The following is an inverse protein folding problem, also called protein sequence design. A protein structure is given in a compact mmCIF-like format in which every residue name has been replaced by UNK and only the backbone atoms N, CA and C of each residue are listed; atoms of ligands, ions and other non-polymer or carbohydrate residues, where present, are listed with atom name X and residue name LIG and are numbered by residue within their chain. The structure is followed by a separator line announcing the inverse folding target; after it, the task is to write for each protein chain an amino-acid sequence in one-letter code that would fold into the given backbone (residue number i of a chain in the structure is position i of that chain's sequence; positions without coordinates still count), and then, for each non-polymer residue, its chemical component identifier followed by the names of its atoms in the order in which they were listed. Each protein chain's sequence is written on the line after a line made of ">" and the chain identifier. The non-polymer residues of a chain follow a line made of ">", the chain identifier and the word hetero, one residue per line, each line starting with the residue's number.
data_IF_065559029447
#
_entry.id   IF_065559029447
#
_cell.length_a   1.000
_cell.length_b   1.000
_cell.length_c   1.000
_cell.angle_alpha   90.00
_cell.angle_beta   90.00
_cell.angle_gamma   90.00
#
_symmetry.space_group_name_H-M   'P 1'
#
loop_
_entity.id
_entity.type
_entity.pdbx_description
1 polymer ?
#
# COMPACT_ATOMS: atom_id res chain seq x y z
N UNK A 1 22.57 13.37 -13.02
CA UNK A 1 21.14 13.83 -12.54
C UNK A 1 21.77 13.06 -11.17
N UNK A 2 21.38 13.55 -9.73
CA UNK A 2 22.54 13.01 -8.63
C UNK A 2 20.82 11.95 -8.07
N UNK A 3 20.94 10.96 -7.54
CA UNK A 3 19.95 9.60 -7.24
C UNK A 3 19.47 10.41 -6.17
N UNK A 4 18.08 10.91 -6.15
CA UNK A 4 17.75 11.01 -5.05
C UNK A 4 16.77 9.78 -4.28
N UNK A 5 17.11 9.28 -3.44
CA UNK A 5 17.12 8.10 -2.83
C UNK A 5 15.27 8.11 -1.96
N UNK A 6 15.29 9.73 -1.64
CA UNK A 6 13.63 9.70 -1.29
C UNK A 6 12.66 9.92 -1.97
N UNK A 7 13.11 10.79 -2.98
CA UNK A 7 11.77 10.09 -4.19
C UNK A 7 11.84 9.05 -4.93
N UNK A 8 13.12 7.99 -4.79
CA UNK A 8 12.82 6.76 -5.15
C UNK A 8 12.02 5.86 -3.87
N UNK A 9 12.24 5.87 -2.90
CA UNK A 9 11.37 5.25 -1.77
C UNK A 9 9.70 5.85 -1.76
N UNK A 10 9.93 7.20 -1.68
CA UNK A 10 8.42 7.53 -1.97
C UNK A 10 7.74 6.77 -3.19
N UNK A 11 7.84 6.56 -4.51
CA UNK A 11 7.16 6.30 -5.71
C UNK A 11 7.13 4.82 -5.19
N UNK A 12 8.02 3.86 -4.27
CA UNK A 12 8.03 2.59 -4.18
C UNK A 12 7.21 2.44 -3.12
N UNK A 13 7.17 3.00 -2.19
CA UNK A 13 5.92 3.08 -1.20
C UNK A 13 4.76 3.16 -1.81
N UNK A 14 4.73 4.09 -2.50
CA UNK A 14 3.18 4.71 -3.32
C UNK A 14 2.69 3.28 -4.39
N UNK A 15 3.90 2.68 -4.79
CA UNK A 15 2.95 1.73 -5.84
C UNK A 15 2.84 0.58 -4.81
N UNK A 16 3.38 -0.07 -3.93
CA UNK A 16 2.71 -0.89 -2.61
C UNK A 16 1.99 -0.65 -2.30
N UNK A 17 1.42 0.70 -1.88
CA UNK A 17 0.07 1.11 -0.99
C UNK A 17 -0.63 0.73 -1.82
N UNK A 18 -0.94 1.14 -3.17
CA UNK A 18 -1.38 0.60 -4.64
C UNK A 18 -2.12 -1.10 -4.56
N UNK A 19 -0.52 -1.46 -4.82
CA UNK A 19 -1.13 -3.08 -4.90
C UNK A 19 -1.80 -3.59 -3.60
N UNK A 20 -1.31 -3.12 -2.08
CA UNK A 20 -1.77 -3.32 -1.37
C UNK A 20 -3.84 -3.00 -1.27
N UNK A 21 -4.05 -2.24 -1.93
CA UNK A 21 -5.50 -1.48 -1.86
C UNK A 21 -6.24 -2.38 -2.90
N UNK A 22 -5.35 -2.70 -3.95
CA UNK A 22 -6.16 -3.34 -5.18
C UNK A 22 -6.45 -4.69 -4.72
N UNK A 23 -5.66 -5.59 -3.88
CA UNK A 23 -5.68 -6.52 -3.11
C UNK A 23 -6.47 -6.62 -2.00
N UNK A 24 -6.94 -5.25 -1.77
CA UNK A 24 -7.78 -5.67 -0.67
C UNK A 24 -8.82 -5.32 -1.04
N UNK A 25 -9.32 -4.51 -2.16
CA UNK A 25 -10.91 -4.77 -2.91
C UNK A 25 -11.12 -5.91 -3.72
N UNK A 26 -10.20 -6.85 -4.22
CA UNK A 26 -10.53 -7.77 -5.05
C UNK A 26 -10.79 -8.78 -3.75
N UNK A 27 -9.94 -9.07 -2.42
CA UNK A 27 -10.64 -9.74 -1.22
C UNK A 27 -12.04 -9.67 -1.11
N UNK A 28 -12.30 -8.40 -1.07
CA UNK A 28 -13.65 -7.69 -0.27
C UNK A 28 -14.58 -8.24 -1.47
N UNK A 29 -14.38 -8.20 -3.09
CA UNK A 29 -15.29 -8.62 -3.89
C UNK A 29 -15.62 -10.23 -3.46
N UNK A 30 -14.43 -10.51 -3.62
CA UNK A 30 -14.81 -12.43 -3.11
C UNK A 30 -15.92 -12.48 -1.84
N UNK A 31 -15.44 -11.79 -1.09
CA UNK A 31 -15.83 -12.22 0.30
C UNK A 31 -17.49 -11.84 -0.17
N UNK A 32 -17.62 -10.43 -0.50
CA UNK A 32 -19.37 -10.48 -0.78
C UNK A 32 -19.92 -11.61 -2.10
N UNK A 33 -18.78 -11.84 -2.94
CA UNK A 33 -19.82 -12.72 -3.94
C UNK A 33 -19.54 -14.69 -2.90
N UNK A 34 -19.23 -14.33 -1.84
CA UNK A 34 -19.19 -15.43 -1.08
C UNK A 34 -17.92 -16.53 -1.78
N UNK A 35 -17.11 -16.25 -2.53
CA UNK A 35 -15.78 -16.67 -3.23
C UNK A 35 -14.45 -16.97 -2.35
N UNK A 36 -14.78 -16.11 -0.97
CA UNK A 36 -13.40 -15.95 -0.35
C UNK A 36 -13.00 -17.28 0.46
N UNK A 37 -11.90 -17.76 0.66
CA UNK A 37 -11.58 -19.00 1.77
C UNK A 37 -11.49 -17.90 3.32
N UNK A 38 -11.98 -18.97 4.38
CA UNK A 38 -12.55 -18.28 5.70
C UNK A 38 -10.96 -17.74 6.53
N UNK A 39 -9.78 -18.65 5.83
CA UNK A 39 -8.59 -18.19 6.13
C UNK A 39 -8.23 -16.65 5.31
N UNK A 40 -8.96 -16.60 4.20
CA UNK A 40 -8.46 -15.17 3.74
C UNK A 40 -9.33 -13.72 3.96
N UNK A 41 -10.29 -13.66 5.01
CA UNK A 41 -10.99 -12.99 5.39
C UNK A 41 -10.20 -12.24 6.62
N UNK A 42 -9.88 -12.55 7.16
CA UNK A 42 -8.67 -11.66 8.34
C UNK A 42 -7.18 -11.05 7.54
N UNK A 43 -7.00 -11.54 6.75
CA UNK A 43 -6.25 -10.35 5.61
C UNK A 43 -6.63 -9.23 4.60
N UNK A 44 -7.76 -9.17 4.82
CA UNK A 44 -8.62 -8.07 4.38
C UNK A 44 -7.96 -6.74 5.45
N UNK A 45 -8.48 -7.03 6.60
CA UNK A 45 -7.70 -5.75 7.56
C UNK A 45 -5.94 -5.67 7.38
N UNK A 46 -5.39 -7.05 7.15
CA UNK A 46 -4.15 -6.45 6.99
C UNK A 46 -3.33 -5.93 5.64
N UNK A 47 -4.15 -6.18 4.52
CA UNK A 47 -3.86 -5.51 3.30
C UNK A 47 -4.46 -3.53 3.58
N UNK A 48 -5.15 -3.40 3.97
CA UNK A 48 -5.71 -2.38 4.43
C UNK A 48 -4.44 -1.55 5.60
N UNK A 49 -4.31 -2.22 6.45
CA UNK A 49 -3.27 -1.74 7.54
C UNK A 49 -1.91 -1.25 6.49
N UNK A 50 -1.17 -2.23 5.98
CA UNK A 50 -0.45 -2.09 4.95
C UNK A 50 -0.19 -1.00 4.13
N UNK A 51 -1.77 -1.24 3.19
CA UNK A 51 -1.51 0.36 2.42
C UNK A 51 -1.82 1.26 2.98
N UNK A 52 -2.33 2.15 4.20
CA UNK A 52 -2.10 3.12 4.98
C UNK A 52 -0.71 3.22 5.63
N UNK A 53 0.16 2.42 5.94
CA UNK A 53 1.36 2.47 6.03
C UNK A 53 2.53 2.87 5.07
N UNK A 54 1.91 2.29 3.97
CA UNK A 54 2.82 2.59 2.70
C UNK A 54 2.27 3.98 2.06
N UNK A 55 1.50 4.30 2.24
CA UNK A 55 0.78 5.60 2.25
C UNK A 55 1.64 6.94 2.53
N UNK A 56 1.36 6.46 3.99
CA UNK A 56 2.37 7.50 5.30
C UNK A 56 3.79 7.64 4.73
N UNK A 57 4.23 6.33 4.20
CA UNK A 57 5.92 6.22 4.25
C UNK A 57 5.92 7.57 3.09
N UNK A 58 5.21 7.33 2.07
CA UNK A 58 5.44 7.79 0.48
C UNK A 58 5.20 9.59 1.07
N UNK A 59 4.53 9.93 1.30
CA UNK A 59 4.10 10.88 1.98
C UNK A 59 5.13 11.88 2.74
N UNK A 60 6.36 11.07 3.60
CA UNK A 60 7.32 11.02 4.67
C UNK A 60 8.53 11.35 3.61
N UNK A 61 8.56 10.33 2.88
CA UNK A 61 9.55 9.85 1.95
C UNK A 61 9.77 11.25 1.20
N UNK A 62 8.01 11.80 0.81
CA UNK A 62 8.21 13.27 -0.05
C UNK A 62 8.47 14.40 0.43
N UNK A 63 8.42 14.55 1.65
CA UNK A 63 8.72 15.98 2.78
C UNK A 63 10.32 15.80 2.80
N UNK A 64 10.80 14.43 3.06
CA UNK A 64 12.09 14.56 2.88
C UNK A 64 12.96 15.13 1.45
N UNK A 65 12.63 14.41 0.69
CA UNK A 65 13.17 14.83 -0.57
C UNK A 65 12.64 16.33 -1.05
N UNK A 66 11.56 17.00 -0.47
CA UNK A 66 11.75 18.75 -0.45
C UNK A 66 12.19 19.48 1.20
N UNK A 67 12.65 18.90 1.34
CA UNK A 67 14.12 19.20 2.78
C UNK A 67 15.47 19.41 1.90
N UNK A 68 15.86 18.63 1.03
CA UNK A 68 17.33 18.49 0.56
C UNK A 68 16.79 19.02 -0.97
#
# INVERSE_FOLDING_TARGET
>A
MAFNSATYYANKSSREAWESLKAARELKARIESGTAYDWEIPRLEYHVKIARLRMRSSVNMRRIAKMK
#
